data_IF_096606930084
#
_entry.id   IF_096606930084
#
_cell.length_a   1.000
_cell.length_b   1.000
_cell.length_c   1.000
_cell.angle_alpha   90.00
_cell.angle_beta   90.00
_cell.angle_gamma   90.00
#
_symmetry.space_group_name_H-M   'P 1'
#
loop_
_entity.id
_entity.type
_entity.pdbx_description
1 polymer ?
#
# COMPACT_ATOMS: atom_id res chain seq x y z
N UNK A 1 -0.93 2.76 0.53
CA UNK A 1 -0.03 3.56 -0.33
C UNK A 1 0.13 5.12 -0.33
N UNK A 2 1.81 5.00 0.75
CA UNK A 2 2.15 5.77 1.47
C UNK A 2 1.86 7.30 0.85
N UNK A 3 1.12 8.41 1.27
CA UNK A 3 0.96 9.73 1.04
C UNK A 3 2.17 10.36 -0.30
N UNK A 4 3.53 10.13 -0.24
CA UNK A 4 4.44 10.55 -0.88
C UNK A 4 4.89 9.69 -2.24
N UNK A 5 4.26 8.33 -2.16
CA UNK A 5 4.16 7.76 -3.29
C UNK A 5 3.29 8.15 -3.90
N UNK A 6 1.96 8.13 -3.38
CA UNK A 6 0.99 8.75 -4.12
C UNK A 6 1.05 10.08 -4.77
N UNK A 7 1.51 10.74 -4.22
CA UNK A 7 1.49 12.38 -4.45
C UNK A 7 2.56 12.36 -5.75
N UNK A 8 3.86 12.08 -5.48
CA UNK A 8 5.50 12.33 -6.05
C UNK A 8 5.55 10.83 -6.43
N UNK A 9 5.15 10.07 -6.52
CA UNK A 9 5.71 8.97 -7.32
C UNK A 9 6.84 7.80 -6.32
N UNK A 10 7.09 8.98 -5.11
CA UNK A 10 8.37 8.47 -4.16
C UNK A 10 7.95 7.47 -3.92
N UNK A 11 8.87 6.41 -4.25
CA UNK A 11 9.27 4.58 -3.27
C UNK A 11 10.59 5.05 -2.67
N UNK A 12 9.88 4.44 -1.42
CA UNK A 12 11.19 4.03 -0.36
C UNK A 12 10.70 3.01 0.88
N UNK A 13 11.63 2.49 1.64
CA UNK A 13 11.48 1.83 2.51
C UNK A 13 10.44 2.26 3.49
N UNK A 14 10.13 3.74 3.83
CA UNK A 14 8.80 4.54 4.41
C UNK A 14 7.80 3.93 3.70
N UNK A 15 7.59 3.96 2.57
CA UNK A 15 6.61 3.98 1.93
C UNK A 15 6.15 2.41 2.09
N UNK A 16 6.77 0.87 2.49
CA UNK A 16 6.37 -0.11 2.74
C UNK A 16 6.13 -0.08 4.01
N UNK A 17 6.92 0.62 5.17
CA UNK A 17 6.75 0.62 6.74
C UNK A 17 5.04 1.31 6.27
N UNK A 18 4.54 2.51 5.72
CA UNK A 18 3.18 3.27 5.86
C UNK A 18 2.64 2.37 5.47
N UNK A 19 2.41 1.28 4.88
CA UNK A 19 1.18 -0.27 3.98
C UNK A 19 1.53 -0.82 5.01
N UNK A 20 2.11 -1.35 6.14
CA UNK A 20 2.26 -2.57 6.87
C UNK A 20 1.31 -1.94 8.03
N UNK A 21 1.93 -0.97 8.44
CA UNK A 21 1.07 0.03 9.86
C UNK A 21 -0.26 0.06 9.02
N UNK A 22 -0.82 0.70 8.20
CA UNK A 22 -2.04 0.46 7.66
C UNK A 22 -3.12 -1.18 7.80
N UNK A 23 -2.05 -1.73 7.15
CA UNK A 23 -2.52 -3.56 7.71
C UNK A 23 -2.51 -4.01 8.64
N UNK A 24 -1.79 -3.41 10.09
CA UNK A 24 -2.06 -3.49 11.60
C UNK A 24 -3.22 -2.94 12.10
N UNK A 25 -3.49 -1.58 11.50
CA UNK A 25 -4.69 -0.83 12.11
C UNK A 25 -5.89 -1.51 11.40
N UNK A 26 -5.94 -2.41 10.23
CA UNK A 26 -7.01 -2.92 9.88
C UNK A 26 -7.49 -4.37 10.50
N UNK A 27 -5.99 -4.99 10.74
CA UNK A 27 -6.10 -6.38 11.89
C UNK A 27 -6.96 -6.19 13.27
N UNK A 28 -6.41 -4.93 13.65
CA UNK A 28 -7.09 -4.54 14.62
C UNK A 28 -8.10 -4.12 15.76
N UNK A 29 -9.15 -3.74 14.39
CA UNK A 29 -10.49 -3.30 13.95
C UNK A 29 -10.30 -1.70 14.05
N UNK A 30 -9.10 -1.19 13.85
CA UNK A 30 -8.86 0.36 13.97
C UNK A 30 -8.59 0.85 12.98
N UNK A 31 -8.89 0.17 11.42
CA UNK A 31 -9.00 0.61 9.89
C UNK A 31 -9.57 1.73 10.35
N UNK A 32 -10.24 2.78 10.55
CA UNK A 32 -10.56 4.10 10.33
C UNK A 32 -9.78 4.85 11.06
N UNK A 33 -8.68 4.64 11.65
CA UNK A 33 -7.48 5.29 11.89
C UNK A 33 -6.80 5.64 10.73
N UNK A 34 -6.76 4.52 9.45
CA UNK A 34 -6.08 4.72 8.33
C UNK A 34 -6.76 5.96 7.86
N UNK A 35 -8.02 6.55 8.05
CA UNK A 35 -8.58 8.27 7.21
C UNK A 35 -7.71 8.81 7.87
N UNK A 36 -7.57 10.12 6.69
CA UNK A 36 -7.60 11.43 7.11
C UNK A 36 -8.49 12.44 8.29
N UNK A 37 -8.27 12.64 9.20
CA UNK A 37 -8.80 13.53 9.85
C UNK A 37 -9.72 14.59 9.53
N UNK A 38 -10.03 15.03 8.34
CA UNK A 38 -11.01 15.59 7.70
C UNK A 38 -12.52 14.60 7.35
N UNK A 39 -11.76 13.19 7.48
CA UNK A 39 -13.03 12.20 7.13
C UNK A 39 -12.86 11.19 8.35
N UNK A 40 -12.20 11.27 9.04
CA UNK A 40 -12.33 10.59 10.77
C UNK A 40 -13.29 11.21 11.28
N UNK A 41 -13.49 13.15 11.67
CA UNK A 41 -14.11 13.36 12.43
C UNK A 41 -15.71 13.46 12.40
N UNK A 42 -16.23 13.59 10.65
CA UNK A 42 -17.19 13.54 10.15
C UNK A 42 -17.78 11.94 10.19
N UNK A 43 -19.12 11.80 10.55
CA UNK A 43 -20.13 10.91 10.69
C UNK A 43 -20.14 10.12 9.44
N UNK A 44 -19.14 10.27 8.25
CA UNK A 44 -18.56 9.93 7.00
C UNK A 44 -17.86 8.61 7.51
N UNK A 45 -17.15 8.77 8.56
CA UNK A 45 -16.23 7.37 8.77
C UNK A 45 -16.66 6.24 9.20
N UNK A 46 -17.97 6.20 9.21
CA UNK A 46 -18.88 4.64 10.03
C UNK A 46 -19.62 4.48 8.91
N UNK A 47 -19.36 5.12 7.37
CA UNK A 47 -20.22 4.81 6.73
C UNK A 47 -19.84 3.39 5.65
N UNK A 48 -20.61 2.57 5.40
CA UNK A 48 -20.09 1.16 4.88
C UNK A 48 -19.41 1.35 3.44
N UNK A 49 -19.32 2.46 2.87
CA UNK A 49 -18.77 2.72 1.79
C UNK A 49 -17.13 3.45 1.92
N UNK A 50 -17.47 3.77 3.34
CA UNK A 50 -15.63 4.46 3.41
C UNK A 50 -14.57 2.99 3.79
N UNK A 51 -15.46 2.37 4.48
CA UNK A 51 -14.91 0.94 4.94
C UNK A 51 -14.57 -0.05 4.24
N UNK A 52 -15.67 0.29 3.13
CA UNK A 52 -15.65 -0.54 1.52
C UNK A 52 -14.31 -0.10 1.02
N UNK A 53 -14.42 1.45 1.04
CA UNK A 53 -12.91 1.70 0.02
C UNK A 53 -11.21 1.45 0.74
N UNK A 54 -11.53 1.02 2.03
CA UNK A 54 -10.02 0.70 3.07
C UNK A 54 -10.05 -0.43 2.47
N UNK A 55 -10.82 -1.30 2.14
CA UNK A 55 -10.56 -2.74 2.22
C UNK A 55 -10.15 -3.02 1.03
N UNK A 56 -10.78 -2.35 -0.21
CA UNK A 56 -10.26 -2.26 -1.74
C UNK A 56 -8.78 -2.20 -1.52
N UNK A 57 -8.59 -0.69 -1.01
CA UNK A 57 -7.30 -0.18 -1.15
C UNK A 57 -6.46 -1.22 -0.38
N UNK A 58 -7.22 -1.99 0.10
CA UNK A 58 -6.11 -2.89 0.73
C UNK A 58 -5.61 -4.45 -0.04
N UNK A 59 -6.62 -4.23 -1.01
CA UNK A 59 -6.58 -5.23 -2.33
C UNK A 59 -5.63 -4.75 -3.23
N UNK A 60 -6.09 -3.47 -3.50
CA UNK A 60 -4.50 -3.10 -4.52
C UNK A 60 -3.45 -2.96 -3.96
N UNK A 61 -2.82 -3.51 -2.81
CA UNK A 61 -1.63 -3.11 -2.36
C UNK A 61 -1.12 -4.19 -2.49
N UNK A 62 -1.67 -5.33 -2.45
CA UNK A 62 -1.25 -6.70 -2.35
C UNK A 62 0.34 -7.11 -3.32
N UNK A 63 1.08 -7.22 -2.17
CA UNK A 63 2.13 -8.35 -3.07
C UNK A 63 2.39 -8.74 -4.10
N UNK A 64 2.00 -9.66 -4.20
CA UNK A 64 1.47 -10.77 -6.16
C UNK A 64 0.82 -9.52 -6.32
N UNK A 65 0.49 -9.48 -7.64
CA UNK A 65 0.45 -8.45 -8.48
C UNK A 65 -1.00 -9.57 -9.24
N UNK A 66 -0.79 -10.81 -9.03
CA UNK A 66 -2.09 -11.53 -8.99
C UNK A 66 -3.04 -11.82 -8.00
N UNK A 67 -2.69 -11.17 -6.72
CA UNK A 67 -3.81 -11.08 -5.45
C UNK A 67 -4.57 -9.55 -5.80
N UNK A 68 -3.99 -8.86 -6.83
CA UNK A 68 -4.70 -7.17 -6.82
C UNK A 68 -6.21 -7.11 -8.23
N UNK A 69 -6.86 -6.50 -7.47
CA UNK A 69 -7.94 -6.83 -8.47
C UNK A 69 -7.75 -5.59 -9.95
N UNK A 70 -8.55 -6.07 -10.97
CA UNK A 70 -8.55 -5.26 -11.80
C UNK A 70 -9.38 -4.29 -11.82
N UNK A 71 -9.43 -3.20 -12.93
CA UNK A 71 -10.53 -2.09 -12.79
C UNK A 71 -11.70 -2.47 -12.66
N UNK A 72 -11.95 -3.66 -14.08
CA UNK A 72 -13.42 -4.03 -13.99
C UNK A 72 -14.35 -4.47 -12.36
N UNK A 73 -13.29 -5.04 -11.79
CA UNK A 73 -13.45 -5.76 -10.72
C UNK A 73 -13.83 -4.76 -9.82
N UNK A 74 -13.00 -3.63 -9.09
CA UNK A 74 -12.91 -2.50 -8.41
C UNK A 74 -14.13 -2.16 -8.65
N UNK A 75 -14.67 -1.38 -10.16
CA UNK A 75 -15.92 -0.99 -10.10
C UNK A 75 -17.21 -1.80 -9.19
N UNK A 76 -17.53 -3.16 -9.67
CA UNK A 76 -18.42 -4.10 -9.28
C UNK A 76 -18.39 -3.80 -7.71
N UNK A 77 -17.18 -4.06 -7.31
CA UNK A 77 -16.89 -4.02 -5.54
C UNK A 77 -17.56 -2.46 -4.89
N UNK A 78 -17.55 -1.66 -5.88
CA UNK A 78 -17.86 -0.39 -5.40
C UNK A 78 -18.86 -0.03 -5.38
N UNK A 79 -19.46 -0.61 -6.48
CA UNK A 79 -21.27 -0.57 -6.96
C UNK A 79 -22.02 -1.55 -5.94
N UNK A 80 -21.04 -2.49 -5.12
CA UNK A 80 -21.74 -3.42 -4.27
C UNK A 80 -22.28 -4.84 -4.85
N UNK A 81 -22.39 -4.81 -6.20
CA UNK A 81 -22.43 -5.81 -7.45
C UNK A 81 -21.11 -7.24 -7.32
N UNK A 82 -20.31 -7.10 -6.22
CA UNK A 82 -19.58 -8.51 -6.48
C UNK A 82 -19.02 -8.46 -4.75
N UNK A 83 -18.76 -9.50 -4.34
CA UNK A 83 -18.37 -9.60 -2.72
C UNK A 83 -16.90 -8.90 -2.76
N UNK A 84 -16.56 -8.68 -1.62
CA UNK A 84 -14.82 -8.02 -1.16
C UNK A 84 -14.40 -9.37 -0.52
N UNK A 85 -13.50 -10.07 -1.32
CA UNK A 85 -12.18 -11.29 -0.68
C UNK A 85 -11.26 -10.42 0.61
N UNK A 86 -11.08 -11.47 1.40
CA UNK A 86 -10.13 -10.75 2.45
C UNK A 86 -9.01 -10.22 2.13
N UNK A 87 -8.21 -9.01 2.17
CA UNK A 87 -6.79 -9.56 1.50
C UNK A 87 -6.17 -9.81 2.62
N UNK A 88 -4.80 -10.32 2.02
CA UNK A 88 -3.64 -11.38 2.53
C UNK A 88 -2.69 -10.67 3.26
N UNK A 89 -2.20 -10.93 4.36
CA UNK A 89 -1.29 -10.34 5.36
C UNK A 89 0.10 -9.71 4.12
N UNK A 90 0.80 -8.42 4.76
CA UNK A 90 1.75 -8.16 3.81
C UNK A 90 2.66 -8.85 4.39
N UNK A 91 4.08 -9.57 3.50
CA UNK A 91 4.38 -10.05 3.59
C UNK A 91 5.85 -9.41 3.27
N UNK A 92 6.31 -8.96 4.82
CA UNK A 92 6.96 -8.20 5.02
C UNK A 92 8.80 -8.99 5.29
N UNK A 93 9.18 -9.18 4.31
CA UNK A 93 10.52 -10.02 4.09
C UNK A 93 11.92 -9.32 3.96
N UNK A 94 12.15 -7.87 4.59
CA UNK A 94 12.81 -7.34 4.60
C UNK A 94 13.65 -7.22 6.13
N UNK A 95 12.88 -7.41 7.26
CA UNK A 95 13.66 -7.93 8.52
C UNK A 95 14.86 -8.74 8.92
N UNK A 96 14.55 -10.18 7.71
CA UNK A 96 15.24 -11.09 8.19
C UNK A 96 17.12 -11.06 7.63
N UNK A 97 17.40 -9.88 8.11
CA UNK A 97 19.28 -9.70 8.12
C UNK A 97 19.43 -10.64 8.94
N UNK A 98 20.87 -11.97 8.46
CA UNK A 98 21.25 -12.77 9.59
C UNK A 98 22.59 -11.63 9.93
N UNK A 99 22.36 -11.73 11.28
CA UNK A 99 23.74 -11.01 11.90
C UNK A 99 25.06 -10.86 12.05
N UNK A 100 26.17 -10.82 11.80
CA UNK A 100 27.31 -10.94 12.16
C UNK A 100 28.71 -11.41 11.23
N UNK A 101 29.21 -10.48 10.22
CA UNK A 101 30.87 -10.55 10.58
C UNK A 101 31.53 -9.39 10.58
N UNK A 102 32.11 -8.92 11.22
CA UNK A 102 32.81 -7.61 10.65
C UNK A 102 33.85 -7.34 9.64
N UNK A 103 33.84 -6.32 9.00
CA UNK A 103 35.29 -5.69 8.62
C UNK A 103 35.12 -4.68 7.76
N UNK A 104 35.08 -3.32 7.92
CA UNK A 104 36.05 -2.06 6.58
C UNK A 104 35.85 -1.85 5.83
N UNK A 105 35.41 -0.69 5.39
CA UNK A 105 36.43 0.18 4.30
C UNK A 105 35.94 -0.41 2.76
N UNK A 106 35.22 -0.19 2.32
CA UNK A 106 34.66 0.85 0.87
C UNK A 106 33.48 1.23 0.29
N UNK A 107 33.11 2.36 0.53
CA UNK A 107 31.76 2.82 0.06
C UNK A 107 31.36 2.15 -1.23
N UNK A 108 31.20 1.14 -1.29
CA UNK A 108 30.42 0.67 -2.77
C UNK A 108 29.01 0.14 -2.22
N UNK A 109 28.10 1.50 -1.99
CA UNK A 109 27.02 0.59 -1.82
C UNK A 109 25.89 0.27 -2.90
N UNK A 110 26.09 -0.55 -3.24
CA UNK A 110 24.92 -1.73 -4.13
C UNK A 110 23.73 -0.95 -3.64
N UNK A 111 23.18 0.17 -3.56
CA UNK A 111 21.74 0.44 -3.46
C UNK A 111 20.92 0.00 -4.94
N UNK A 112 19.97 -0.36 -4.84
CA UNK A 112 18.80 -0.79 -5.69
C UNK A 112 18.48 0.46 -6.36
N UNK A 113 18.87 1.20 -7.59
CA UNK A 113 18.50 2.26 -7.99
C UNK A 113 17.22 1.52 -9.08
N UNK A 114 16.28 1.57 -8.53
CA UNK A 114 15.04 1.40 -9.37
C UNK A 114 14.70 2.21 -10.38
N UNK A 115 15.60 2.18 -11.66
CA UNK A 115 15.52 3.10 -12.74
C UNK A 115 13.80 3.17 -13.26
N UNK A 116 13.73 4.45 -12.96
CA UNK A 116 12.03 5.00 -13.04
C UNK A 116 12.00 4.71 -14.37
N UNK A 117 11.55 4.36 -15.29
CA UNK A 117 10.84 4.40 -16.62
C UNK A 117 9.77 5.89 -17.32
N UNK A 118 10.24 7.12 -17.41
CA UNK A 118 9.20 7.26 -17.63
C UNK A 118 8.48 7.48 -18.90
N UNK A 119 7.59 7.72 -19.27
CA UNK A 119 6.64 7.23 -20.04
C UNK A 119 6.69 8.64 -20.89
N UNK A 120 7.08 8.93 -21.70
CA UNK A 120 7.30 10.40 -22.46
C UNK A 120 5.19 10.51 -23.53
N UNK A 121 4.38 11.56 -23.00
CA UNK A 121 3.28 11.45 -23.53
C UNK A 121 3.38 12.26 -24.98
N UNK A 122 3.43 11.34 -25.83
CA UNK A 122 3.49 12.14 -27.93
C UNK A 122 2.00 11.95 -27.85
N UNK A 123 1.49 12.95 -27.83
CA UNK A 123 0.50 14.07 -28.32
C UNK A 123 0.13 13.94 -29.98
N UNK A 124 -0.10 12.80 -30.96
CA UNK A 124 -0.52 12.99 -32.36
C UNK A 124 -1.84 14.34 -31.85
#
# INVERSE_FOLDING_TARGET
>A
MSPEYAMGGMFSEKSDVYSFGAWQLWEEGRGVEILDEAISVNSIASRPEVVKCIWIGLLCIQDQATDRPNMPSIVLMLSGESDLPDPKPPTLTSFQSPMDHEIRDQQEGTLSINTMTRTVIDGR
#
